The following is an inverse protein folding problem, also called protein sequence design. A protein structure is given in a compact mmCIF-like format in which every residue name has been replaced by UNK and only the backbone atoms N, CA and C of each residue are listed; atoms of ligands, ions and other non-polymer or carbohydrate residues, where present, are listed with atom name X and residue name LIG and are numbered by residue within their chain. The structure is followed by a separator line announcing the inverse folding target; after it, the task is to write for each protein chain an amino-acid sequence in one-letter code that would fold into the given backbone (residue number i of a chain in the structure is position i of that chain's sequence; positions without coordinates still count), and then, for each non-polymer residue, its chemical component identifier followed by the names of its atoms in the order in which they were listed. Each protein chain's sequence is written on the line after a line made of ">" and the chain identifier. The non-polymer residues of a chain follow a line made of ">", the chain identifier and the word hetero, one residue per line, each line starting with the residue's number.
data_IF_012408788766
#
_entry.id   IF_012408788766
#
_cell.length_a   1.000
_cell.length_b   1.000
_cell.length_c   1.000
_cell.angle_alpha   90.00
_cell.angle_beta   90.00
_cell.angle_gamma   90.00
#
_symmetry.space_group_name_H-M   'P 1'
#
loop_
_entity.id
_entity.type
_entity.pdbx_description
1 polymer ?
#
# COMPACT_ATOMS: atom_id res chain seq x y z
N UNK A 1 -23.62 -11.57 -4.69
CA UNK A 1 -23.93 -10.87 -6.17
C UNK A 1 -22.65 -11.33 -6.75
N UNK A 2 -22.37 -11.82 -7.80
CA UNK A 2 -21.22 -11.67 -8.62
C UNK A 2 -20.79 -10.62 -8.56
N UNK A 3 -19.74 -9.61 -8.07
CA UNK A 3 -19.24 -8.79 -8.68
C UNK A 3 -18.41 -8.29 -9.92
N UNK A 4 -17.83 -9.46 -10.12
CA UNK A 4 -16.49 -9.67 -10.95
C UNK A 4 -15.05 -9.50 -11.01
N UNK A 5 -14.68 -8.32 -11.58
CA UNK A 5 -13.63 -7.80 -10.92
C UNK A 5 -13.68 -6.30 -10.41
N UNK A 6 -12.41 -6.43 -9.22
CA UNK A 6 -11.41 -5.03 -8.70
C UNK A 6 -10.55 -4.61 -9.47
N UNK A 7 -10.69 -3.55 -10.05
CA UNK A 7 -9.43 -2.81 -10.76
C UNK A 7 -8.70 -1.89 -10.56
N UNK A 8 -8.75 -1.34 -9.22
CA UNK A 8 -8.14 0.03 -8.45
C UNK A 8 -8.16 -0.77 -6.95
N UNK A 9 -6.91 -1.18 -6.46
CA UNK A 9 -6.65 -1.47 -5.21
C UNK A 9 -5.35 -1.06 -4.74
N UNK A 10 -4.99 -0.81 -3.83
CA UNK A 10 -3.33 -0.47 -3.66
C UNK A 10 -3.58 -2.41 -2.66
N UNK A 11 -2.55 -2.72 -2.99
CA UNK A 11 -1.90 -3.87 -2.27
C UNK A 11 -2.06 -3.97 -0.56
N UNK A 12 -1.41 -2.75 -0.29
CA UNK A 12 -1.48 -2.47 1.51
C UNK A 12 -2.98 -2.01 1.97
N UNK A 13 -3.88 -2.17 1.38
CA UNK A 13 -5.14 -1.77 1.90
C UNK A 13 -6.41 -2.77 1.04
N UNK A 14 -6.07 -3.84 1.48
CA UNK A 14 -6.98 -4.45 1.13
C UNK A 14 -7.77 -6.14 1.76
N UNK A 15 -7.15 -5.59 3.24
CA UNK A 15 -7.51 -6.43 4.81
C UNK A 15 -7.80 -5.51 5.64
N UNK A 16 -8.90 -6.15 5.93
CA UNK A 16 -10.42 -5.66 7.14
C UNK A 16 -8.88 -5.11 8.51
N UNK A 17 -9.18 -3.96 8.58
CA UNK A 17 -8.23 -3.71 9.84
C UNK A 17 -8.67 -4.16 11.28
N UNK A 18 -9.44 -4.38 11.53
CA UNK A 18 -10.04 -5.14 13.10
C UNK A 18 -9.32 -6.53 12.37
N UNK A 19 -9.26 -7.45 11.64
CA UNK A 19 -8.39 -8.34 11.21
C UNK A 19 -6.72 -8.41 11.67
N UNK A 20 -6.40 -7.11 10.70
CA UNK A 20 -5.41 -6.64 11.09
C UNK A 20 -4.60 -6.63 12.15
N UNK A 21 -5.53 -5.95 13.16
CA UNK A 21 -5.47 -6.00 14.52
C UNK A 21 -5.34 -7.13 15.48
N UNK A 22 -6.44 -7.91 15.27
CA UNK A 22 -6.53 -9.39 16.17
C UNK A 22 -5.59 -10.52 15.80
N UNK A 23 -4.60 -10.17 14.22
CA UNK A 23 -3.89 -11.33 13.53
C UNK A 23 -2.28 -10.89 13.88
N UNK A 24 -2.02 -9.69 13.44
CA UNK A 24 -0.54 -9.13 13.02
C UNK A 24 -0.32 -8.41 14.28
N UNK A 25 -0.71 -8.13 14.83
CA UNK A 25 -0.63 -7.72 16.54
C UNK A 25 -0.32 -8.62 17.68
N UNK A 26 -1.01 -9.42 17.35
CA UNK A 26 -0.60 -10.68 18.19
C UNK A 26 0.43 -11.87 17.58
N UNK A 27 0.76 -11.65 16.62
CA UNK A 27 2.32 -12.04 16.86
C UNK A 27 3.26 -12.18 17.36
N UNK A 28 4.03 -13.26 17.50
CA UNK A 28 5.15 -13.19 18.76
C UNK A 28 6.15 -12.06 18.37
N UNK A 29 7.28 -11.63 19.00
CA UNK A 29 8.71 -10.93 18.94
C UNK A 29 8.55 -9.42 18.29
N UNK A 30 6.91 -8.73 18.60
CA UNK A 30 6.90 -7.57 17.93
C UNK A 30 6.31 -6.21 18.55
N UNK A 31 7.70 -5.47 18.15
CA UNK A 31 8.13 -4.41 19.25
C UNK A 31 7.44 -3.25 18.13
N UNK A 32 6.78 -1.80 19.31
CA UNK A 32 6.08 -1.12 18.58
C UNK A 32 6.91 0.05 19.30
N UNK A 33 6.68 1.03 18.96
CA UNK A 33 7.35 2.70 19.25
C UNK A 33 6.36 3.77 18.36
N UNK A 34 6.14 4.82 19.49
CA UNK A 34 5.48 5.66 18.98
C UNK A 34 6.84 6.95 18.39
N UNK A 35 6.23 7.28 17.36
CA UNK A 35 7.33 8.30 16.86
C UNK A 35 7.29 9.70 17.02
N UNK A 36 8.14 10.87 17.94
CA UNK A 36 8.50 11.52 18.48
C UNK A 36 8.07 12.88 17.46
N UNK A 37 6.84 13.59 18.17
CA UNK A 37 6.22 14.74 16.95
C UNK A 37 4.97 14.51 16.27
N UNK A 38 3.89 13.85 17.06
CA UNK A 38 2.71 13.58 16.47
C UNK A 38 2.20 12.12 14.86
N UNK A 39 4.37 11.69 14.98
CA UNK A 39 4.00 10.79 13.74
C UNK A 39 3.65 9.43 13.82
N UNK A 40 3.17 8.36 12.90
CA UNK A 40 2.69 7.17 13.51
C UNK A 40 3.33 6.67 14.36
N UNK A 41 2.49 5.55 15.00
CA UNK A 41 3.39 4.70 15.17
C UNK A 41 4.05 3.32 14.57
N UNK A 42 4.89 3.22 14.49
CA UNK A 42 5.28 2.12 13.84
C UNK A 42 5.84 0.65 14.54
N UNK A 43 5.52 -0.62 14.02
CA UNK A 43 5.60 -1.80 14.58
C UNK A 43 7.70 -2.51 13.78
N UNK A 44 8.08 -3.21 14.78
CA UNK A 44 9.32 -3.91 13.94
C UNK A 44 9.16 -5.50 14.50
N UNK A 45 9.23 -6.18 14.28
CA UNK A 45 9.34 -7.79 14.39
C UNK A 45 11.05 -8.14 14.79
N UNK A 46 11.37 -8.17 15.80
CA UNK A 46 12.94 -9.01 16.12
C UNK A 46 12.23 -10.14 17.24
N UNK A 47 13.30 -11.12 17.46
CA UNK A 47 14.11 -11.76 17.63
C UNK A 47 14.84 -11.98 18.88
N UNK A 48 15.65 -10.65 18.85
CA UNK A 48 16.45 -9.86 20.04
C UNK A 48 15.79 -8.89 20.41
N UNK A 49 16.10 -8.82 21.95
CA UNK A 49 14.78 -7.64 22.38
C UNK A 49 15.47 -6.27 22.21
N UNK A 50 14.52 -4.97 21.73
CA UNK A 50 14.77 -3.90 21.37
C UNK A 50 14.79 -2.97 22.93
N UNK A 51 15.71 -2.14 22.87
CA UNK A 51 15.72 -1.07 24.01
C UNK A 51 14.90 -0.84 24.17
N UNK A 52 14.42 -0.28 25.64
CA UNK A 52 13.25 0.57 25.86
C UNK A 52 13.88 1.99 25.86
N UNK A 53 14.94 2.46 25.77
CA UNK A 53 15.79 3.42 26.03
C UNK A 53 15.49 4.27 24.64
N UNK A 54 15.61 3.20 23.55
CA UNK A 54 15.09 3.86 22.29
C UNK A 54 13.70 3.87 21.97
N UNK A 55 12.64 3.74 22.94
CA UNK A 55 11.58 3.80 22.57
C UNK A 55 10.86 2.36 22.45
N UNK A 56 11.15 1.93 22.23
CA UNK A 56 10.77 0.36 21.99
C UNK A 56 10.08 -0.68 22.70
N UNK A 57 8.67 -1.36 22.73
CA UNK A 57 8.04 -1.27 23.74
C UNK A 57 7.50 -3.22 22.66
N UNK A 58 7.93 -4.07 23.60
CA UNK A 58 7.05 -5.41 23.02
C UNK A 58 6.14 -5.44 23.17
N UNK A 59 5.04 -5.47 22.05
CA UNK A 59 3.28 -5.43 21.96
C UNK A 59 2.24 -6.59 22.85
N UNK A 60 3.41 -7.34 23.55
CA UNK A 60 2.46 -8.35 24.10
C UNK A 60 2.95 -7.87 25.71
N UNK A 61 4.08 -6.90 26.07
CA UNK A 61 3.64 -6.67 27.21
C UNK A 61 2.91 -5.26 27.57
N UNK A 62 3.14 -4.48 26.62
CA UNK A 62 2.22 -3.40 26.74
C UNK A 62 0.63 -3.84 26.90
N UNK A 63 0.23 -5.09 25.94
CA UNK A 63 -1.03 -5.22 26.30
C UNK A 63 -1.36 -5.52 27.80
N UNK A 64 -0.71 -6.83 28.58
CA UNK A 64 -0.40 -6.84 29.36
C UNK A 64 -0.69 -6.21 30.93
N UNK A 65 0.51 -4.76 30.33
CA UNK A 65 0.51 -4.00 30.79
C UNK A 65 -0.61 -3.06 31.29
N UNK A 66 -1.18 -2.76 30.14
CA UNK A 66 -2.54 -1.79 29.79
C UNK A 66 -4.19 -2.66 30.69
N UNK A 67 -4.10 -4.07 30.51
CA UNK A 67 -5.10 -5.14 31.24
C UNK A 67 -4.65 -5.02 32.48
N UNK A 68 -3.84 -4.36 33.42
CA UNK A 68 -3.56 -4.70 34.70
C UNK A 68 -3.73 -3.60 35.12
N UNK A 69 -3.54 -2.06 34.60
CA UNK A 69 -3.65 -1.15 35.11
C UNK A 69 -5.47 -0.49 34.92
N UNK A 70 -5.80 -0.59 36.40
CA UNK A 70 -6.75 0.05 36.95
C UNK A 70 -7.16 1.92 36.10
N UNK A 71 -8.39 1.88 35.57
CA UNK A 71 -8.41 3.42 34.81
C UNK A 71 -8.71 4.70 36.18
N UNK A 72 -7.73 4.38 36.81
CA UNK A 72 -7.98 5.36 38.15
C UNK A 72 -6.82 6.23 38.04
N UNK A 73 -4.93 5.65 37.07
CA UNK A 73 -3.70 5.98 38.13
C UNK A 73 -3.03 6.42 36.52
N UNK A 74 -3.53 8.09 36.68
CA UNK A 74 -2.41 8.48 34.98
C UNK A 74 -1.48 8.97 35.46
N UNK A 75 -0.47 7.79 34.92
CA UNK A 75 1.05 7.02 35.60
C UNK A 75 2.15 6.69 34.27
N UNK A 76 1.68 6.91 32.84
CA UNK A 76 2.75 6.77 31.57
C UNK A 76 2.09 7.68 30.88
N UNK A 77 2.33 8.82 30.47
CA UNK A 77 2.12 10.17 29.63
C UNK A 77 1.99 9.83 28.32
N UNK A 78 0.52 9.50 28.34
CA UNK A 78 -0.15 9.31 26.70
C UNK A 78 -1.01 8.45 26.43
N UNK A 79 -1.77 7.75 26.98
CA UNK A 79 -3.29 7.15 26.37
C UNK A 79 -4.32 8.08 26.78
N UNK A 80 -4.63 8.53 25.75
CA UNK A 80 -5.92 8.89 25.08
C UNK A 80 -7.57 8.39 25.95
N UNK A 81 -8.13 8.22 27.54
CA UNK A 81 -9.65 7.94 27.78
C UNK A 81 -8.83 6.40 27.77
N UNK A 82 -9.75 5.72 28.76
CA UNK A 82 -9.74 4.23 29.06
C UNK A 82 -9.77 2.69 28.63
N UNK A 83 -8.17 3.57 27.09
CA UNK A 83 -8.89 2.54 25.60
C UNK A 83 -7.63 1.30 25.95
N UNK A 84 -8.36 0.36 25.74
CA UNK A 84 -7.66 -1.18 25.65
C UNK A 84 -6.29 -0.62 24.57
N UNK A 85 -5.23 -1.49 24.60
CA UNK A 85 -4.21 -1.32 23.27
C UNK A 85 -4.53 -1.49 22.29
N UNK A 86 -5.61 -2.38 21.79
CA UNK A 86 -5.98 -2.68 20.10
C UNK A 86 -7.04 -1.49 19.81
N UNK A 87 -7.87 -0.50 21.06
CA UNK A 87 -8.72 0.67 20.27
C UNK A 87 -7.66 1.81 20.23
N UNK A 88 -6.45 1.66 20.42
CA UNK A 88 -5.56 2.74 20.15
C UNK A 88 -4.87 1.93 19.05
N UNK A 89 -4.66 1.33 18.55
CA UNK A 89 -4.56 0.78 17.40
C UNK A 89 -5.54 0.72 16.43
N UNK A 90 -6.91 0.91 16.32
CA UNK A 90 -7.75 0.50 15.82
C UNK A 90 -7.61 2.41 15.29
N UNK A 91 -7.91 3.48 16.37
CA UNK A 91 -7.54 4.80 16.01
C UNK A 91 -6.47 5.29 15.12
N UNK A 92 -5.67 4.33 14.98
CA UNK A 92 -4.40 4.91 14.49
C UNK A 92 -4.23 4.41 13.18
N UNK A 93 -4.98 2.66 12.86
CA UNK A 93 -5.05 2.65 11.90
C UNK A 93 -6.11 2.70 10.89
N UNK A 94 -7.30 3.57 11.40
CA UNK A 94 -8.09 3.92 10.78
C UNK A 94 -8.27 5.42 10.43
N UNK A 95 -9.38 5.86 9.24
CA UNK A 95 -9.56 6.87 9.25
C UNK A 95 -10.87 7.57 9.74
N UNK A 96 -11.31 6.50 10.97
CA UNK A 96 -12.80 6.89 11.13
C UNK A 96 -12.78 7.81 12.36
N UNK A 97 -13.66 8.85 12.56
CA UNK A 97 -13.68 9.57 13.48
C UNK A 97 -15.33 9.98 13.57
N UNK A 98 -16.02 10.48 14.60
CA UNK A 98 -17.70 10.60 14.80
C UNK A 98 -17.62 12.01 14.31
N UNK A 99 -16.52 12.92 14.25
CA UNK A 99 -16.91 14.46 13.79
C UNK A 99 -15.67 14.29 12.82
N UNK A 100 -15.78 14.08 11.54
CA UNK A 100 -14.60 14.17 10.48
C UNK A 100 -14.27 15.72 10.14
N UNK A 101 -15.37 16.52 9.72
CA UNK A 101 -14.84 17.98 9.70
C UNK A 101 -14.44 18.98 10.46
N UNK A 102 -14.56 18.72 11.83
CA UNK A 102 -13.68 18.84 13.08
C UNK A 102 -11.99 18.51 13.03
N UNK A 103 -12.00 17.07 12.83
CA UNK A 103 -10.87 16.47 13.23
C UNK A 103 -9.87 16.62 12.08
N UNK A 104 -10.66 16.55 10.66
CA UNK A 104 -9.93 17.40 9.44
C UNK A 104 -10.13 17.75 9.10
N UNK A 105 -9.40 19.68 9.22
CA UNK A 105 -9.76 20.43 9.18
C UNK A 105 -9.62 21.03 7.25
N UNK A 106 -8.65 20.29 6.82
CA UNK A 106 -8.19 20.35 5.46
C UNK A 106 -8.29 19.00 4.70
N UNK A 107 -8.24 18.89 3.56
CA UNK A 107 -7.71 18.14 2.62
C UNK A 107 -5.92 17.61 3.10
N UNK A 108 -5.46 18.73 3.31
CA UNK A 108 -3.46 17.84 3.91
C UNK A 108 -3.83 17.36 5.20
N UNK A 109 -4.60 17.46 6.07
CA UNK A 109 -4.78 16.71 7.66
C UNK A 109 -5.31 15.14 7.44
N UNK A 110 -7.01 15.16 6.08
CA UNK A 110 -6.49 13.24 5.80
C UNK A 110 -6.15 12.71 5.24
N UNK A 111 -5.15 13.68 4.51
CA UNK A 111 -4.19 13.13 3.61
C UNK A 111 -2.51 12.59 4.32
N UNK A 112 -2.58 13.50 5.25
CA UNK A 112 -1.40 13.58 6.36
C UNK A 112 -1.91 11.68 7.51
N UNK A 113 -3.03 12.11 7.98
CA UNK A 113 -3.69 10.66 8.45
C UNK A 113 -4.18 9.38 7.75
N UNK A 114 -4.28 9.45 6.41
CA UNK A 114 -4.27 8.62 4.96
C UNK A 114 -2.40 8.01 5.28
N UNK A 115 -1.43 8.90 4.90
CA UNK A 115 -0.28 8.35 4.65
C UNK A 115 0.37 8.32 5.80
N UNK A 116 -0.49 7.96 7.12
CA UNK A 116 0.12 7.35 8.27
C UNK A 116 -0.27 5.82 8.65
N UNK A 117 -1.67 5.65 8.38
CA UNK A 117 -2.05 3.88 7.80
C UNK A 117 -0.81 3.38 7.22
N UNK A 118 -0.70 3.84 5.99
CA UNK A 118 0.55 2.93 4.91
C UNK A 118 1.61 3.13 5.66
N UNK A 119 1.91 4.00 6.52
CA UNK A 119 3.71 3.75 7.09
C UNK A 119 3.20 2.74 8.61
N UNK A 120 2.25 2.93 9.42
CA UNK A 120 1.96 1.87 10.25
C UNK A 120 1.76 0.75 9.77
N UNK A 121 0.91 0.85 8.68
CA UNK A 121 0.60 -0.94 8.24
C UNK A 121 1.92 -1.68 7.74
N UNK A 122 2.89 -1.06 6.42
CA UNK A 122 4.12 -1.54 6.34
C UNK A 122 4.47 -1.94 7.02
N UNK A 123 4.96 -1.31 8.48
CA UNK A 123 5.39 -1.84 9.84
C UNK A 123 5.27 -2.86 10.06
N UNK A 124 4.06 -2.83 9.84
CA UNK A 124 3.55 -4.71 9.99
C UNK A 124 3.80 -5.89 9.41
N UNK A 125 3.45 -4.95 7.69
CA UNK A 125 3.73 -6.20 7.02
C UNK A 125 4.99 -5.79 6.51
N UNK A 126 5.79 -6.09 7.23
CA UNK A 126 7.47 -5.81 6.50
C UNK A 126 8.39 -7.42 6.83
N UNK A 127 7.37 -8.40 6.22
CA UNK A 127 8.06 -9.68 6.09
C UNK A 127 7.50 -10.60 5.04
N UNK A 128 8.05 -11.56 4.21
CA UNK A 128 7.13 -12.68 3.80
C UNK A 128 5.46 -13.16 4.43
N UNK A 129 6.18 -13.80 5.17
CA UNK A 129 5.29 -14.10 6.23
C UNK A 129 4.05 -13.19 6.53
N UNK A 130 3.98 -12.41 6.78
CA UNK A 130 3.06 -11.48 7.09
C UNK A 130 1.85 -10.68 5.91
N UNK A 131 3.30 -10.35 4.87
CA UNK A 131 2.40 -10.51 3.43
C UNK A 131 1.24 -11.34 3.00
N UNK A 132 2.17 -12.90 3.13
CA UNK A 132 1.28 -13.71 3.22
C UNK A 132 0.40 -13.94 3.37
N UNK A 133 0.16 -13.86 4.96
CA UNK A 133 -1.16 -13.84 6.02
C UNK A 133 -2.31 -12.83 5.32
N UNK A 134 -1.82 -11.38 5.08
CA UNK A 134 -2.58 -10.50 4.35
C UNK A 134 -3.45 -10.64 2.83
N UNK A 135 -2.36 -11.26 2.21
CA UNK A 135 -2.95 -12.19 0.87
C UNK A 135 -3.79 -13.27 0.92
N UNK A 136 -3.85 -14.28 1.56
CA UNK A 136 -4.48 -15.10 1.85
C UNK A 136 -5.59 -14.71 2.13
N UNK A 137 -5.81 -13.48 3.18
CA UNK A 137 -6.90 -13.26 3.90
C UNK A 137 -7.66 -12.01 2.50
N UNK A 138 -7.01 -11.13 1.90
CA UNK A 138 -7.38 -10.78 0.88
C UNK A 138 -8.17 -11.10 -0.69
N UNK A 139 -7.22 -12.42 -0.54
CA UNK A 139 -8.10 -13.35 -1.37
C UNK A 139 -8.99 -14.22 -1.26
N UNK A 140 -8.84 -14.44 -0.11
CA UNK A 140 -10.92 -14.98 1.13
C UNK A 140 -11.53 -14.13 0.96
N UNK A 141 -11.56 -13.15 1.46
CA UNK A 141 -12.33 -11.90 1.31
C UNK A 141 -13.11 -11.34 -0.24
N UNK A 142 -11.97 -11.25 -0.86
CA UNK A 142 -12.54 -11.16 -2.21
C UNK A 142 -13.58 -11.97 -2.76
N UNK A 143 -13.31 -13.09 -2.45
CA UNK A 143 -14.05 -14.31 -2.89
C UNK A 143 -15.30 -14.60 -2.32
N UNK A 144 -15.39 -14.55 -1.04
CA UNK A 144 -16.53 -14.17 -0.28
C UNK A 144 -17.26 -12.81 -0.55
N UNK A 145 -16.74 -12.07 -1.25
CA UNK A 145 -17.53 -10.98 -1.14
C UNK A 145 -17.89 -11.10 -2.74
N UNK A 146 -18.10 -12.30 -3.76
CA UNK A 146 -18.01 -12.42 -5.21
C UNK A 146 -17.27 -11.45 -5.92
N UNK A 147 -16.03 -11.04 -5.87
CA UNK A 147 -15.22 -10.99 -6.27
C UNK A 147 -14.30 -11.84 -6.82
N UNK A 148 -13.88 -11.76 -8.35
CA UNK A 148 -13.08 -12.85 -9.20
C UNK A 148 -11.83 -12.93 -9.64
N UNK A 149 -11.72 -11.54 -9.26
CA UNK A 149 -10.58 -10.84 -9.71
C UNK A 149 -9.98 -9.87 -9.31
N UNK A 150 -8.48 -9.31 -9.16
CA UNK A 150 -8.47 -8.34 -8.39
C UNK A 150 -6.50 -7.15 -9.56
N UNK A 151 -7.24 -6.32 -9.50
CA UNK A 151 -5.75 -5.49 -9.86
C UNK A 151 -4.94 -4.81 -9.13
N UNK A 152 -3.74 -4.65 -8.50
CA UNK A 152 -3.40 -4.17 -6.94
C UNK A 152 -2.34 -3.35 -7.79
N UNK A 153 -2.24 -2.10 -7.42
CA UNK A 153 -0.85 -0.91 -7.21
C UNK A 153 0.00 -1.60 -5.82
N UNK A 154 1.09 -0.61 -6.17
CA UNK A 154 2.45 -0.60 -5.76
C UNK A 154 2.99 -1.88 -5.90
N UNK A 155 2.75 -3.05 -4.97
CA UNK A 155 3.59 -4.23 -5.25
C UNK A 155 4.67 -4.51 -4.45
N UNK A 156 5.43 -3.26 -3.88
CA UNK A 156 6.97 -3.39 -2.96
C UNK A 156 6.61 -3.90 -1.65
N UNK A 157 7.52 -4.98 -1.44
CA UNK A 157 8.31 -5.11 0.30
C UNK A 157 9.17 -4.93 0.66
N UNK A 158 9.31 -4.60 1.71
CA UNK A 158 10.38 -4.13 2.13
C UNK A 158 10.61 -4.11 3.64
N UNK A 159 11.53 -5.03 4.00
CA UNK A 159 12.00 -5.35 5.69
C UNK A 159 11.83 -4.53 6.29
N UNK A 160 12.41 -4.78 7.71
CA UNK A 160 12.29 -3.69 9.14
C UNK A 160 13.66 -3.01 8.56
N UNK A 161 14.73 -3.29 7.79
CA UNK A 161 16.17 -2.81 7.79
C UNK A 161 15.95 -2.57 6.32
N UNK A 162 15.10 -2.26 5.51
CA UNK A 162 14.82 -1.54 4.34
C UNK A 162 15.36 -2.47 3.06
N UNK A 163 15.42 -3.76 3.32
CA UNK A 163 16.37 -4.83 2.49
C UNK A 163 14.68 -4.93 1.25
N UNK A 164 14.98 -5.04 0.13
CA UNK A 164 14.11 -4.88 -1.05
C UNK A 164 13.45 -6.43 -0.93
N UNK A 165 12.41 -6.94 -0.61
CA UNK A 165 11.75 -8.14 -1.05
C UNK A 165 11.08 -8.42 -1.99
N UNK A 166 10.86 -7.54 -2.61
CA UNK A 166 9.49 -7.51 -3.64
C UNK A 166 9.61 -8.54 -4.74
N UNK A 167 10.43 -8.73 -4.98
CA UNK A 167 10.75 -10.20 -6.28
C UNK A 167 10.10 -11.23 -5.44
N UNK A 168 10.36 -11.57 -4.56
CA UNK A 168 10.14 -12.90 -3.04
C UNK A 168 8.66 -12.64 -3.06
N UNK A 169 7.72 -11.55 -3.10
CA UNK A 169 7.10 -11.34 -2.66
C UNK A 169 5.45 -11.10 -3.83
N UNK A 170 6.27 -11.36 -5.24
CA UNK A 170 5.81 -11.23 -6.44
C UNK A 170 5.72 -12.95 -6.72
N UNK A 171 6.83 -13.88 -5.96
CA UNK A 171 6.90 -15.44 -6.06
C UNK A 171 5.93 -15.78 -5.27
N UNK A 172 5.46 -15.48 -3.73
CA UNK A 172 5.03 -15.56 -2.96
C UNK A 172 3.58 -15.41 -3.53
N UNK A 173 3.30 -14.26 -4.08
CA UNK A 173 1.22 -14.08 -4.89
C UNK A 173 1.66 -14.82 -5.75
N UNK A 174 2.32 -15.37 -6.76
CA UNK A 174 1.99 -16.52 -7.79
C UNK A 174 1.22 -17.86 -7.02
N UNK A 175 2.39 -18.12 -5.97
CA UNK A 175 2.13 -19.10 -4.95
C UNK A 175 1.10 -19.29 -4.15
N UNK A 176 0.64 -18.35 -3.57
CA UNK A 176 -1.55 -18.18 -2.88
C UNK A 176 -2.03 -17.74 -3.82
N UNK A 177 -1.76 -17.60 -5.30
CA UNK A 177 -3.03 -17.07 -5.93
C UNK A 177 -3.56 -18.66 -6.36
N UNK A 178 -2.36 -19.43 -6.87
CA UNK A 178 -2.19 -20.69 -7.71
C UNK A 178 -2.75 -21.25 -6.86
N UNK A 179 -2.57 -21.89 -5.46
CA UNK A 179 -3.14 -22.42 -4.51
C UNK A 179 -4.59 -22.18 -4.18
N UNK A 180 -4.92 -20.91 -4.18
CA UNK A 180 -6.26 -20.88 -4.42
C UNK A 180 -7.32 -21.25 -5.33
N UNK A 181 -6.85 -20.96 -6.16
CA UNK A 181 -7.54 -21.58 -7.40
C UNK A 181 -7.72 -23.20 -7.50
N UNK A 182 -7.11 -23.77 -6.94
CA UNK A 182 -6.58 -25.33 -6.76
C UNK A 182 -7.85 -25.53 -6.19
N UNK A 183 -8.39 -25.18 -5.20
CA UNK A 183 -9.68 -25.37 -4.69
C UNK A 183 -11.21 -24.10 -4.81
N UNK A 184 -10.52 -23.22 -5.73
CA UNK A 184 -11.45 -22.26 -6.24
C UNK A 184 -11.76 -21.81 -7.77
N UNK A 185 -11.74 -22.77 -8.75
CA UNK A 185 -11.54 -22.69 -10.22
C UNK A 185 -12.07 -21.85 -10.68
N UNK A 186 -13.42 -20.95 -10.55
CA UNK A 186 -13.59 -19.51 -10.67
C UNK A 186 -13.47 -18.02 -10.48
N UNK A 187 -11.94 -18.59 -9.51
CA UNK A 187 -11.31 -17.15 -9.22
C UNK A 187 -10.49 -16.99 -10.30
N UNK A 188 -10.43 -15.88 -11.06
CA UNK A 188 -9.47 -15.64 -11.96
C UNK A 188 -7.85 -15.26 -11.45
N UNK A 189 -7.65 -14.41 -10.56
CA UNK A 189 -6.48 -14.41 -10.11
C UNK A 189 -6.27 -13.14 -9.64
N UNK A 190 -5.13 -12.59 -9.21
CA UNK A 190 -4.49 -11.06 -8.87
C UNK A 190 -3.60 -10.94 -9.77
N UNK A 191 -3.65 -9.20 -10.16
CA UNK A 191 -2.73 -8.82 -10.73
C UNK A 191 -1.52 -8.05 -10.00
N UNK A 192 -0.60 -7.49 -10.73
CA UNK A 192 -0.28 -6.15 -9.80
C UNK A 192 0.30 -5.35 -10.92
N UNK A 193 0.34 -4.08 -10.48
CA UNK A 193 0.51 -2.63 -11.23
C UNK A 193 1.75 -1.91 -10.67
N UNK A 194 2.79 -2.07 -11.06
CA UNK A 194 4.16 -1.83 -10.07
C UNK A 194 3.52 0.03 -10.20
N UNK A 195 3.72 0.30 -9.12
CA UNK A 195 3.81 2.21 -9.25
C UNK A 195 4.50 2.58 -8.14
N UNK A 196 5.36 4.01 -8.90
CA UNK A 196 6.57 4.60 -7.92
C UNK A 196 5.30 5.53 -6.97
N UNK A 197 5.58 6.39 -5.91
CA UNK A 197 5.23 7.42 -5.54
C UNK A 197 5.13 8.74 -6.11
N UNK A 198 4.80 9.18 -6.53
CA UNK A 198 4.61 10.72 -7.21
C UNK A 198 5.27 11.84 -6.59
N UNK A 199 5.54 11.61 -5.13
CA UNK A 199 7.09 12.89 -5.02
C UNK A 199 7.84 12.50 -4.88
N UNK A 200 8.48 10.98 -5.43
CA UNK A 200 9.82 10.88 -6.24
C UNK A 200 10.06 11.15 -7.74
N UNK A 201 9.29 11.81 -8.03
CA UNK A 201 9.27 12.14 -9.81
C UNK A 201 9.67 13.58 -9.40
N UNK A 202 9.85 14.54 -8.94
CA UNK A 202 10.04 15.81 -8.96
C UNK A 202 11.37 16.27 -8.72
N UNK A 203 12.51 15.58 -8.36
CA UNK A 203 13.33 16.31 -7.82
C UNK A 203 14.96 16.01 -8.60
N UNK A 204 15.08 16.63 -9.00
CA UNK A 204 16.66 16.93 -9.97
C UNK A 204 17.59 17.45 -8.48
N UNK A 205 18.52 16.68 -8.05
CA UNK A 205 19.25 16.69 -6.95
C UNK A 205 20.28 16.22 -6.38
N UNK A 206 21.80 16.55 -6.17
CA UNK A 206 22.51 15.79 -6.10
C UNK A 206 22.92 14.89 -5.07
N UNK A 207 21.76 14.94 -4.35
CA UNK A 207 21.55 13.80 -3.09
C UNK A 207 20.46 12.45 -3.48
N UNK A 208 20.26 12.38 -4.81
CA UNK A 208 19.86 11.33 -5.52
C UNK A 208 20.17 10.16 -5.78
N UNK A 209 21.61 10.31 -6.12
CA UNK A 209 22.76 9.05 -6.67
C UNK A 209 23.28 8.25 -5.34
N UNK A 210 23.01 8.17 -3.99
CA UNK A 210 23.25 7.64 -3.26
C UNK A 210 21.56 6.33 -2.93
N UNK A 211 20.45 7.00 -2.92
CA UNK A 211 19.55 6.14 -3.00
C UNK A 211 18.84 5.50 -4.11
N UNK A 212 19.71 6.04 -5.24
CA UNK A 212 19.62 6.15 -6.66
C UNK A 212 20.49 4.45 -7.61
N UNK A 213 21.64 4.46 -7.12
CA UNK A 213 22.41 3.39 -7.59
C UNK A 213 21.85 2.15 -7.48
N UNK A 214 20.88 1.78 -6.98
CA UNK A 214 20.20 0.93 -6.24
C UNK A 214 18.80 0.57 -7.54
N UNK A 215 18.16 1.94 -7.89
CA UNK A 215 16.94 1.71 -8.64
C UNK A 215 16.99 2.07 -9.94
N UNK A 216 17.84 1.65 -10.11
CA UNK A 216 18.32 2.09 -11.80
C UNK A 216 17.51 1.31 -12.90
N UNK A 217 16.99 1.73 -13.39
CA UNK A 217 15.83 1.24 -14.84
C UNK A 217 14.80 -0.14 -15.32
N UNK A 218 15.06 -0.49 -14.19
CA UNK A 218 13.99 -2.04 -14.57
C UNK A 218 12.73 -1.67 -14.78
N UNK A 219 12.33 -0.72 -13.45
CA UNK A 219 10.75 -1.17 -13.29
C UNK A 219 9.53 -0.22 -13.97
N UNK A 220 10.01 0.47 -15.33
CA UNK A 220 8.97 1.43 -15.62
C UNK A 220 8.29 0.74 -16.74
N UNK A 221 8.48 -0.89 -17.33
CA UNK A 221 7.41 -1.67 -17.91
C UNK A 221 7.28 -2.75 -17.75
N UNK A 222 6.65 -2.96 -16.51
CA UNK A 222 6.70 -4.41 -16.35
C UNK A 222 5.17 -5.00 -15.47
N UNK A 223 4.34 -4.74 -16.29
CA UNK A 223 2.96 -5.68 -16.20
C UNK A 223 3.00 -7.17 -15.73
N UNK A 224 3.17 -7.35 -14.60
CA UNK A 224 3.35 -8.79 -13.94
C UNK A 224 2.19 -9.67 -14.61
N UNK A 225 1.61 -10.33 -15.42
CA UNK A 225 0.70 -10.99 -15.80
C UNK A 225 0.48 -12.44 -15.28
N UNK A 226 0.22 -13.04 -14.21
CA UNK A 226 -0.15 -14.12 -13.62
C UNK A 226 -1.39 -14.83 -13.96
N UNK A 227 -1.45 -15.31 -15.11
CA UNK A 227 -2.35 -15.80 -15.30
C UNK A 227 -2.26 -17.37 -16.16
N UNK A 228 -2.74 -18.29 -16.15
CA UNK A 228 -1.90 -19.49 -16.29
C UNK A 228 -2.96 -20.19 -17.73
N UNK A 229 -3.94 -19.61 -17.93
CA UNK A 229 -4.84 -19.06 -18.70
C UNK A 229 -5.00 -18.58 -20.15
N UNK A 230 -4.56 -19.00 -21.54
CA UNK A 230 -4.06 -17.67 -22.57
C UNK A 230 -6.02 -17.19 -22.71
N UNK A 231 -5.87 -15.38 -22.81
CA UNK A 231 -6.73 -15.45 -22.96
C UNK A 231 -7.19 -15.09 -24.88
N UNK A 232 -7.64 -15.74 -25.89
CA UNK A 232 -7.59 -14.65 -26.95
C UNK A 232 -8.69 -13.91 -26.94
N UNK A 233 -8.03 -12.41 -27.43
CA UNK A 233 -8.70 -11.54 -27.81
C UNK A 233 -8.60 -11.10 -29.66
N UNK A 234 -9.21 -11.09 -30.00
CA UNK A 234 -9.56 -10.76 -31.69
C UNK A 234 -9.22 -9.35 -31.89
N UNK A 235 -8.68 -9.15 -32.96
CA UNK A 235 -8.12 -7.72 -33.10
C UNK A 235 -9.17 -7.45 -34.72
N UNK A 236 -9.41 -6.04 -34.06
CA UNK A 236 -10.23 -5.32 -35.47
C UNK A 236 -9.08 -4.52 -35.27
N UNK A 237 -8.59 -4.01 -36.78
CA UNK A 237 -7.59 -2.93 -37.27
C UNK A 237 -8.51 -1.82 -37.65
N UNK A 238 -8.64 -0.86 -37.19
CA UNK A 238 -9.35 0.44 -38.06
C UNK A 238 -8.55 1.83 -38.14
N UNK A 239 -7.89 1.40 -39.41
CA UNK A 239 -6.98 2.80 -39.87
C UNK A 239 -7.86 4.52 -40.21
N UNK A 240 -7.15 4.88 -39.50
CA UNK A 240 -7.29 5.96 -39.33
C UNK A 240 -6.23 7.24 -40.31
N UNK A 241 -7.45 7.79 -41.62
CA UNK A 241 -6.57 8.54 -42.78
C UNK A 241 -6.22 9.98 -42.21
N UNK A 242 -5.42 10.69 -42.02
CA UNK A 242 -5.29 12.12 -42.20
C UNK A 242 -5.16 12.92 -43.81
N UNK A 243 -5.93 13.70 -44.09
CA UNK A 243 -5.71 14.70 -45.22
C UNK A 243 -5.14 15.71 -44.99
N UNK A 244 -3.96 15.82 -45.31
CA UNK A 244 -3.12 17.35 -44.70
C UNK A 244 -3.02 18.20 -46.24
N UNK A 245 -3.82 19.62 -46.18
CA UNK A 245 -3.64 20.46 -47.16
C UNK A 245 -3.09 21.80 -46.43
N UNK A 246 -1.88 22.05 -47.03
CA UNK A 246 -0.63 23.10 -46.83
C UNK A 246 -1.41 24.37 -47.19
N UNK A 247 -1.66 25.55 -46.48
CA UNK A 247 -0.92 26.74 -47.04
C UNK A 247 -0.13 27.68 -46.55
N UNK A 248 0.82 27.85 -47.08
CA UNK A 248 2.40 28.56 -46.87
C UNK A 248 1.86 29.99 -46.78
N UNK A 249 2.90 30.80 -46.07
CA UNK A 249 3.32 32.24 -46.25
C UNK A 249 3.87 32.80 -44.86
N UNK A 250 5.03 33.70 -45.63
CA UNK A 250 6.44 33.76 -44.93
C UNK A 250 6.80 34.76 -43.77
N UNK A 251 7.00 34.28 -42.85
CA UNK A 251 7.54 35.21 -41.97
C UNK A 251 9.23 34.45 -40.98
N UNK A 252 10.13 34.46 -41.27
CA UNK A 252 11.35 33.83 -40.68
C UNK A 252 11.42 34.17 -39.53
N UNK A 253 10.88 33.93 -38.00
CA UNK A 253 11.42 33.46 -36.81
C UNK A 253 11.48 32.17 -36.00
N UNK A 254 12.45 31.94 -36.15
CA UNK A 254 12.86 30.38 -35.86
C UNK A 254 12.54 30.48 -33.93
N UNK A 255 11.68 29.91 -33.66
CA UNK A 255 11.81 29.41 -31.69
C UNK A 255 11.11 28.08 -31.86
N UNK A 256 11.91 27.16 -31.65
CA UNK A 256 11.89 26.21 -31.16
C UNK A 256 11.19 25.76 -29.85
N UNK A 257 9.73 25.87 -29.71
CA UNK A 257 8.81 25.45 -28.73
C UNK A 257 8.87 23.81 -28.59
N UNK A 258 9.87 23.38 -27.82
CA UNK A 258 9.41 21.90 -27.05
C UNK A 258 8.20 21.67 -27.09
N UNK A 259 7.18 21.16 -27.47
CA UNK A 259 6.03 20.39 -27.00
C UNK A 259 6.05 19.02 -26.47
N UNK A 260 6.01 19.46 -25.14
CA UNK A 260 5.56 18.42 -24.07
C UNK A 260 4.41 17.71 -24.17
N UNK A 261 3.98 17.12 -24.43
CA UNK A 261 2.87 16.18 -25.03
C UNK A 261 1.61 16.31 -23.90
N UNK A 262 0.89 16.76 -23.31
CA UNK A 262 0.00 16.82 -22.11
C UNK A 262 -0.89 15.83 -22.78
N UNK A 263 -0.83 14.62 -22.41
CA UNK A 263 -2.53 13.49 -22.96
C UNK A 263 -3.70 13.75 -22.19
N UNK A 264 -4.27 14.51 -22.34
CA UNK A 264 -5.74 15.00 -21.58
C UNK A 264 -6.78 13.83 -22.12
N UNK A 265 -7.05 12.56 -21.57
CA UNK A 265 -8.54 11.91 -21.72
C UNK A 265 -9.40 12.70 -21.26
N UNK A 266 -9.87 12.55 -22.09
CA UNK A 266 -11.44 13.52 -21.91
C UNK A 266 -12.39 11.75 -20.68
N UNK A 267 -12.62 11.99 -20.32
CA UNK A 267 -14.14 11.57 -19.12
C UNK A 267 -15.13 11.45 -20.50
N UNK A 268 -15.36 10.68 -20.67
CA UNK A 268 -17.31 10.12 -21.37
C UNK A 268 -17.55 9.72 -19.86
N UNK A 269 -18.51 9.84 -19.14
CA UNK A 269 -19.27 9.98 -18.32
C UNK A 269 -19.99 7.88 -17.76
#
# INVERSE_FOLDING_TARGET
>A
MPKGGNLHLHDASVVPIDWIIETLTYLPDLYTKERVGNAPRIFKFSKTPLDYSDGWQEVAQLRAQMGKTPSCCGGVASTPGNRSLDEIFLSELSLFTSDPYNTYKSANDIWSKFGDYFTTFNSLRSSLETAELCLKKAVEDFYADGIQYGEFREGFLYDANGTDLTENYMDLVKKVVTEFQATHPDFLGIKFILTGHRRLWTGHGPALDRLLTGFGQKAFKRIVSLSPTPFHMGTHHVKAKTNHRAVASPDGSRSESTVQDTCHVKLVL
#
